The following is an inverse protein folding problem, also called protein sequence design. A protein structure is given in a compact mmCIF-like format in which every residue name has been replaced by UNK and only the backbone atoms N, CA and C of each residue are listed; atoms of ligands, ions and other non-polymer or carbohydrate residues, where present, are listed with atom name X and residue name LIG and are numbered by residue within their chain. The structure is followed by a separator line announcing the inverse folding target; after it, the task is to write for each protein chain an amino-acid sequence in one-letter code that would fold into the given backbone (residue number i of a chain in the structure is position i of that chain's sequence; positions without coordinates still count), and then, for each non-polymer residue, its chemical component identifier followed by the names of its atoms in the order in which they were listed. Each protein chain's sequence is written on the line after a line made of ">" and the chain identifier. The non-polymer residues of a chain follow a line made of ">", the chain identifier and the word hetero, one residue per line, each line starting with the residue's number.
data_IF_235557963013
#
_entry.id   IF_235557963013
#
_cell.length_a   1.000
_cell.length_b   1.000
_cell.length_c   1.000
_cell.angle_alpha   90.00
_cell.angle_beta   90.00
_cell.angle_gamma   90.00
#
_symmetry.space_group_name_H-M   'P 1'
#
loop_
_entity.id
_entity.type
_entity.pdbx_description
1 polymer ?
#
# COMPACT_ATOMS: atom_id res chain seq x y z
N UNK A 1 9.29 8.48 -1.38
CA UNK A 1 9.74 7.13 -1.00
C UNK A 1 9.53 5.77 -2.10
N UNK A 2 8.40 5.78 -2.52
CA UNK A 2 7.78 4.71 -3.71
C UNK A 2 8.76 4.37 -5.45
N UNK A 3 9.81 4.73 -4.79
CA UNK A 3 10.80 4.31 -6.14
C UNK A 3 10.40 3.43 -7.01
N UNK A 4 9.76 2.05 -6.04
CA UNK A 4 9.46 0.92 -6.61
C UNK A 4 8.24 0.85 -7.01
N UNK A 5 7.11 1.91 -6.89
CA UNK A 5 6.02 1.89 -7.41
C UNK A 5 4.97 1.26 -6.86
N UNK A 6 4.22 0.23 -7.04
CA UNK A 6 3.28 0.06 -6.23
C UNK A 6 2.35 -1.00 -7.02
N UNK A 7 1.62 -2.20 -6.95
CA UNK A 7 1.22 -3.32 -6.54
C UNK A 7 0.36 -3.78 -5.98
N UNK A 8 -0.85 -4.76 -7.22
CA UNK A 8 -2.29 -5.31 -6.54
C UNK A 8 -1.91 -6.44 -6.95
N UNK A 9 -2.30 -7.61 -6.22
CA UNK A 9 -2.43 -9.18 -6.74
C UNK A 9 -3.56 -9.65 -5.69
N UNK A 10 -3.40 -11.52 -6.37
CA UNK A 10 -4.02 -12.13 -5.45
C UNK A 10 -5.58 -11.95 -5.03
N UNK A 11 -6.29 -11.61 -6.05
CA UNK A 11 -7.63 -10.89 -5.66
C UNK A 11 -8.51 -12.05 -5.83
N UNK A 12 -9.56 -12.38 -5.04
CA UNK A 12 -10.37 -12.86 -4.47
C UNK A 12 -11.79 -12.06 -4.79
N UNK A 13 -13.35 -12.79 -4.54
CA UNK A 13 -14.34 -11.76 -5.04
C UNK A 13 -14.51 -10.74 -4.11
N UNK A 14 -14.14 -10.72 -2.87
CA UNK A 14 -14.10 -9.59 -2.36
C UNK A 14 -12.96 -9.21 -1.41
N UNK A 15 -12.00 -9.44 -2.22
CA UNK A 15 -10.77 -9.02 -1.77
C UNK A 15 -9.33 -8.96 -2.48
N UNK A 16 -8.60 -8.16 -2.25
CA UNK A 16 -7.16 -7.97 -2.65
C UNK A 16 -5.83 -7.87 -2.23
N UNK A 17 -4.88 -7.99 -2.55
CA UNK A 17 -3.70 -7.89 -1.93
C UNK A 17 -3.08 -6.25 -2.48
N UNK A 18 -2.21 -5.52 -1.39
CA UNK A 18 -1.93 -4.16 -1.96
C UNK A 18 -0.50 -4.28 -1.46
N UNK A 19 0.61 -4.17 -2.06
CA UNK A 19 1.74 -3.59 -2.16
C UNK A 19 2.99 -2.58 -2.80
N UNK A 20 3.60 -2.29 -1.50
CA UNK A 20 4.52 -1.28 -1.89
C UNK A 20 5.77 -1.46 -1.22
N UNK A 21 6.93 -0.52 -1.47
CA UNK A 21 8.03 -0.47 -0.26
C UNK A 21 8.57 0.93 -0.25
N UNK A 22 8.71 1.06 0.97
CA UNK A 22 9.43 2.45 1.10
C UNK A 22 11.10 1.59 0.88
N UNK A 23 11.45 2.67 -0.48
CA UNK A 23 12.58 2.78 -0.68
C UNK A 23 13.55 4.06 -1.47
N UNK A 24 13.69 5.01 -0.83
CA UNK A 24 13.90 6.07 -0.96
C UNK A 24 15.61 6.02 -1.99
N UNK A 25 16.20 5.06 -1.35
CA UNK A 25 17.66 4.75 -2.42
C UNK A 25 17.33 3.01 -2.10
N UNK A 26 16.90 2.67 -3.24
CA UNK A 26 16.56 1.39 -3.55
C UNK A 26 17.82 0.28 -4.19
N UNK A 27 18.59 0.92 -4.25
CA UNK A 27 20.27 0.32 -5.10
C UNK A 27 21.08 -0.14 -3.75
N UNK A 28 20.98 0.94 -2.44
CA UNK A 28 22.02 0.81 -1.60
C UNK A 28 21.08 0.66 0.01
N UNK A 29 20.75 -0.58 -0.19
CA UNK A 29 19.58 -1.21 1.02
C UNK A 29 18.20 -0.41 1.23
N UNK A 30 18.04 0.43 0.42
CA UNK A 30 16.13 1.05 0.22
C UNK A 30 16.35 2.55 1.49
N UNK A 31 17.68 2.79 2.00
CA UNK A 31 18.13 4.33 2.57
C UNK A 31 16.76 4.76 4.19
N UNK A 32 16.17 3.32 4.38
CA UNK A 32 15.42 3.64 5.46
C UNK A 32 15.67 3.58 6.89
N UNK A 33 15.37 4.61 7.81
CA UNK A 33 15.84 4.50 9.35
C UNK A 33 15.50 2.75 9.98
N UNK A 34 16.27 2.31 10.74
CA UNK A 34 15.79 0.88 11.32
C UNK A 34 14.81 1.67 12.52
N UNK A 35 13.37 1.88 12.27
CA UNK A 35 12.79 1.48 12.94
C UNK A 35 11.12 1.59 12.23
N UNK A 36 9.69 1.14 12.24
CA UNK A 36 9.19 1.12 11.92
C UNK A 36 8.26 2.08 11.28
N UNK A 37 7.47 2.43 10.28
CA UNK A 37 7.18 3.65 9.69
C UNK A 37 5.35 3.57 9.39
N UNK A 38 4.88 4.42 9.74
CA UNK A 38 3.58 4.40 9.51
C UNK A 38 2.99 4.51 7.86
N UNK A 39 2.42 3.51 7.32
CA UNK A 39 2.00 3.63 6.16
C UNK A 39 0.48 3.47 5.71
N UNK A 40 -0.20 4.85 5.48
CA UNK A 40 -1.36 4.54 5.05
C UNK A 40 -1.98 4.18 4.32
N UNK A 41 -2.76 3.48 3.74
CA UNK A 41 -3.49 3.22 2.33
C UNK A 41 -4.77 3.26 2.39
N UNK A 42 -5.35 4.02 1.16
CA UNK A 42 -6.70 4.34 0.87
C UNK A 42 -7.37 3.58 -0.51
N UNK A 43 -8.46 2.92 -0.61
CA UNK A 43 -9.12 1.98 -1.68
C UNK A 43 -9.95 3.37 -2.26
N UNK A 44 -10.22 3.49 -3.56
CA UNK A 44 -11.27 4.11 -3.87
C UNK A 44 -12.27 4.02 -5.26
N UNK A 45 -13.27 4.43 -5.38
CA UNK A 45 -14.59 3.85 -6.93
C UNK A 45 -13.93 4.58 -7.97
N UNK A 46 -13.19 5.64 -7.69
CA UNK A 46 -12.71 6.85 -8.53
C UNK A 46 -11.19 7.30 -8.34
N UNK A 47 -10.44 7.00 -9.93
CA UNK A 47 -9.12 7.50 -9.57
C UNK A 47 -8.60 8.82 -8.81
N UNK A 48 -9.68 9.72 -8.52
CA UNK A 48 -9.61 10.81 -7.89
C UNK A 48 -9.55 10.90 -6.35
N UNK A 49 -10.19 9.50 -5.81
CA UNK A 49 -10.30 9.22 -4.04
C UNK A 49 -11.37 9.92 -3.79
N UNK A 50 -12.46 10.68 -4.80
CA UNK A 50 -13.39 11.21 -3.65
C UNK A 50 -14.27 10.32 -3.20
N UNK A 51 -14.53 9.01 -3.73
CA UNK A 51 -15.62 7.88 -3.00
C UNK A 51 -14.84 7.04 -2.69
N UNK A 52 -13.54 7.04 -1.23
CA UNK A 52 -12.64 6.13 -0.38
C UNK A 52 -14.01 5.08 -0.07
N UNK A 53 -13.56 3.83 -0.31
CA UNK A 53 -14.43 2.47 0.21
C UNK A 53 -13.77 1.86 1.03
N UNK A 54 -12.25 2.18 1.30
CA UNK A 54 -11.57 1.63 2.70
C UNK A 54 -10.29 2.26 2.87
N UNK A 55 -10.03 2.33 3.71
CA UNK A 55 -8.33 3.13 4.39
C UNK A 55 -8.32 2.28 5.53
N UNK A 56 -6.94 1.98 5.92
CA UNK A 56 -5.99 1.41 7.25
C UNK A 56 -4.64 2.15 7.42
N UNK A 57 -3.84 1.81 8.32
CA UNK A 57 -2.67 2.02 8.02
C UNK A 57 -1.74 0.88 8.38
N UNK A 58 -0.39 0.57 7.95
CA UNK A 58 -0.23 -0.39 8.15
C UNK A 58 2.01 -0.03 8.36
N UNK A 59 2.43 -1.12 9.36
CA UNK A 59 3.71 -0.50 9.93
C UNK A 59 4.59 -1.26 8.90
N UNK A 60 5.19 0.03 8.24
CA UNK A 60 6.55 -0.68 7.77
C UNK A 60 7.43 -0.83 7.85
N UNK A 61 7.98 -2.10 8.50
CA UNK A 61 8.95 -2.49 9.74
C UNK A 61 10.45 -2.99 8.84
N UNK A 62 11.61 -2.67 9.29
CA UNK A 62 12.78 -2.58 8.93
C UNK A 62 13.54 -4.27 8.43
N UNK A 63 13.07 -5.36 9.48
CA UNK A 63 12.94 -6.70 9.21
C UNK A 63 12.17 -7.24 7.94
N UNK A 64 11.81 -6.35 7.24
CA UNK A 64 10.40 -6.90 5.82
C UNK A 64 11.25 -5.52 5.00
N UNK A 65 12.46 -4.97 5.00
CA UNK A 65 13.19 -4.26 3.69
C UNK A 65 11.82 -2.93 3.68
N UNK A 66 11.07 -2.55 4.79
CA UNK A 66 10.10 -1.23 4.92
C UNK A 66 9.05 -1.74 3.46
N UNK A 67 8.92 -3.00 3.14
CA UNK A 67 7.82 -3.16 2.63
C UNK A 67 6.11 -3.52 3.17
N UNK A 68 5.36 -2.97 2.75
CA UNK A 68 3.77 -3.03 3.29
C UNK A 68 3.10 -4.45 2.21
N UNK A 69 2.31 -4.88 3.06
CA UNK A 69 1.22 -5.67 2.30
C UNK A 69 -0.33 -5.68 3.10
N UNK A 70 -1.18 -4.94 2.07
CA UNK A 70 -2.33 -4.83 3.11
C UNK A 70 -3.59 -5.83 2.34
N UNK A 71 -4.20 -6.57 3.33
CA UNK A 71 -5.49 -7.60 2.76
C UNK A 71 -6.51 -6.59 2.53
N UNK A 72 -7.30 -6.08 1.66
CA UNK A 72 -8.09 -5.41 1.32
C UNK A 72 -9.15 -6.63 1.33
N UNK A 73 -10.26 -6.59 2.19
CA UNK A 73 -11.52 -7.33 2.24
C UNK A 73 -12.55 -6.57 2.33
N UNK A 74 -13.85 -7.01 2.03
CA UNK A 74 -14.82 -6.14 1.67
C UNK A 74 -15.32 -5.77 0.65
N UNK A 75 -14.83 -5.66 -0.75
CA UNK A 75 -15.09 -5.54 -1.69
C UNK A 75 -15.65 -6.15 -2.62
N UNK A 76 -16.64 -5.02 -3.86
CA UNK A 76 -17.59 -6.19 -4.39
C UNK A 76 -16.76 -6.73 -5.58
N UNK A 77 -17.40 -7.96 -5.93
CA UNK A 77 -16.77 -8.83 -6.99
C UNK A 77 -17.01 -7.82 -8.55
N UNK A 78 -16.13 -8.51 -9.30
CA UNK A 78 -15.67 -7.64 -10.64
C UNK A 78 -16.13 -6.01 -10.66
N UNK A 79 -15.32 -5.72 -9.57
CA UNK A 79 -15.43 -3.94 -9.96
C UNK A 79 -14.13 -3.63 -10.10
N UNK A 80 -13.64 -2.30 -10.81
CA UNK A 80 -12.60 -1.84 -10.97
C UNK A 80 -12.12 -0.56 -9.32
N UNK A 81 -11.12 -0.43 -9.05
CA UNK A 81 -11.00 -0.05 -8.17
C UNK A 81 -9.44 0.93 -8.16
N UNK A 82 -9.44 2.11 -7.08
CA UNK A 82 -8.24 2.79 -7.66
C UNK A 82 -7.92 2.36 -6.04
N UNK A 83 -6.34 2.75 -5.84
CA UNK A 83 -5.74 2.50 -4.37
C UNK A 83 -4.12 3.52 -4.49
N UNK A 84 -4.15 3.80 -3.35
CA UNK A 84 -2.78 4.34 -3.05
C UNK A 84 -2.28 5.08 -1.74
N UNK A 85 -0.86 4.66 -1.43
CA UNK A 85 -0.29 4.49 -0.23
C UNK A 85 0.56 6.07 0.09
N UNK A 86 0.05 6.80 1.40
CA UNK A 86 0.58 8.11 2.02
C UNK A 86 2.01 7.50 2.98
N UNK A 87 2.81 8.01 2.92
CA UNK A 87 3.60 7.94 4.17
C UNK A 87 4.51 9.61 4.26
N UNK A 88 4.65 9.51 5.59
CA UNK A 88 5.59 11.21 6.04
C UNK A 88 3.77 12.20 5.80
N UNK A 89 4.28 12.94 6.04
CA UNK A 89 3.52 14.55 5.71
C UNK A 89 3.07 14.92 4.42
#
# INVERSE_FOLDING_TARGET
>A
PFTLGVASGDPLSDSVILWTRLAPDPLNGGGMPKQAVPVKWEIAADEHFRHIVKRGTEMAKPNLGHSVHVEADGLKPNKVYYYRFKSGH
#
